data_IF_442257432711
#
_entry.id   IF_442257432711
#
_cell.length_a   1.000
_cell.length_b   1.000
_cell.length_c   1.000
_cell.angle_alpha   90.00
_cell.angle_beta   90.00
_cell.angle_gamma   90.00
#
_symmetry.space_group_name_H-M   'P 1'
#
loop_
_entity.id
_entity.type
_entity.pdbx_description
1 polymer ?
#
# COMPACT_ATOMS: atom_id res chain seq x y z
N UNK A 1 -15.41 -12.21 20.11
CA UNK A 1 -14.85 -11.85 19.00
C UNK A 1 -12.99 -12.32 18.97
N UNK A 2 -12.92 -13.35 18.21
CA UNK A 2 -11.49 -14.09 18.65
C UNK A 2 -10.80 -13.73 17.16
N UNK A 3 -9.28 -13.03 17.23
CA UNK A 3 -8.53 -12.72 16.35
C UNK A 3 -7.33 -13.60 16.04
N UNK A 4 -7.29 -14.21 14.93
CA UNK A 4 -5.57 -14.96 14.63
C UNK A 4 -4.56 -13.80 14.87
N UNK A 5 -3.64 -13.54 15.02
CA UNK A 5 -2.27 -13.09 15.17
C UNK A 5 -1.24 -14.02 14.43
N UNK A 6 -0.81 -13.30 13.63
CA UNK A 6 0.63 -14.26 12.81
C UNK A 6 1.47 -13.86 14.17
N UNK A 7 2.50 -14.83 15.11
CA UNK A 7 3.52 -14.05 15.56
C UNK A 7 5.01 -14.23 14.82
N UNK A 8 4.98 -14.35 13.65
CA UNK A 8 6.31 -15.15 12.89
C UNK A 8 6.42 -13.92 12.47
N UNK A 9 7.98 -13.65 12.39
CA UNK A 9 9.11 -13.21 11.72
C UNK A 9 9.22 -13.68 10.16
N UNK A 10 7.99 -13.88 9.58
CA UNK A 10 7.99 -14.71 8.11
C UNK A 10 7.62 -13.57 6.97
N UNK A 11 8.46 -12.57 6.54
CA UNK A 11 8.62 -11.67 5.46
C UNK A 11 8.04 -12.99 4.57
N UNK A 12 6.92 -12.53 3.83
CA UNK A 12 6.13 -13.25 3.05
C UNK A 12 6.44 -12.33 1.66
N UNK A 13 7.00 -13.01 0.78
CA UNK A 13 7.07 -12.18 -0.32
C UNK A 13 5.82 -12.55 -1.14
N UNK A 14 5.19 -11.79 -1.87
CA UNK A 14 4.04 -11.82 -2.65
C UNK A 14 4.78 -10.75 -3.86
N UNK A 15 4.37 -11.85 -5.06
CA UNK A 15 4.49 -10.55 -6.57
C UNK A 15 3.77 -9.80 -6.63
N UNK A 16 3.85 -8.91 -7.24
CA UNK A 16 2.99 -7.86 -7.55
C UNK A 16 2.85 -7.59 -8.77
N UNK A 17 1.90 -8.32 -9.36
CA UNK A 17 1.20 -7.63 -11.01
C UNK A 17 1.58 -6.61 -11.43
N UNK A 18 2.54 -6.92 -12.98
CA UNK A 18 2.62 -6.16 -13.44
C UNK A 18 1.22 -4.67 -14.07
N UNK A 19 0.14 -5.24 -13.90
CA UNK A 19 -0.96 -4.45 -13.99
C UNK A 19 -1.63 -4.36 -12.79
N UNK A 20 -0.64 -4.56 -11.47
CA UNK A 20 -2.00 -4.29 -10.51
C UNK A 20 -2.40 -2.92 -10.35
N UNK A 21 -3.33 -2.80 -9.09
CA UNK A 21 -3.99 -1.24 -9.61
C UNK A 21 -3.64 -0.75 -7.63
N UNK A 22 -3.14 0.16 -7.66
CA UNK A 22 -2.85 0.81 -6.23
C UNK A 22 -3.90 1.83 -6.49
N UNK A 23 -4.59 2.08 -4.90
CA UNK A 23 -4.98 2.89 -4.60
C UNK A 23 -4.69 3.24 -3.04
N UNK A 24 -4.48 4.60 -3.04
CA UNK A 24 -3.76 5.12 -1.50
C UNK A 24 -5.06 6.43 -1.09
N UNK A 25 -5.13 6.47 -0.25
CA UNK A 25 -6.07 7.15 0.76
C UNK A 25 -5.55 8.40 1.09
N UNK A 26 -4.20 8.47 1.06
CA UNK A 26 -3.40 9.66 1.64
C UNK A 26 -2.57 10.67 0.66
N UNK A 27 -2.52 9.76 -0.79
CA UNK A 27 -1.56 10.81 -1.63
C UNK A 27 -2.31 11.58 -1.90
N UNK A 28 -1.36 12.30 -2.36
CA UNK A 28 -1.73 13.68 -3.11
C UNK A 28 -0.85 14.34 -4.43
N UNK A 29 -1.06 14.21 -5.80
CA UNK A 29 -0.63 14.61 -6.83
C UNK A 29 0.28 15.82 -6.72
N UNK A 30 0.41 17.03 -5.76
CA UNK A 30 0.19 18.21 -5.45
C UNK A 30 0.97 18.52 -4.13
N UNK A 31 1.79 19.32 -4.00
CA UNK A 31 2.49 19.39 -2.88
C UNK A 31 1.90 20.72 -2.15
N UNK A 32 0.49 20.90 -2.05
CA UNK A 32 -0.76 21.37 -1.55
C UNK A 32 -1.35 21.23 -0.53
N UNK A 33 -1.10 19.73 0.18
CA UNK A 33 -1.72 18.98 0.86
C UNK A 33 -3.12 18.81 0.47
N UNK A 34 -3.25 18.91 -0.54
CA UNK A 34 -4.94 18.03 -0.69
C UNK A 34 -4.41 16.39 -1.23
N UNK A 35 -5.58 16.17 -0.83
CA UNK A 35 -5.37 14.34 -0.71
C UNK A 35 -6.49 14.40 -1.11
N UNK A 36 -7.25 13.34 -1.89
CA UNK A 36 -8.32 12.69 -2.62
C UNK A 36 -8.39 10.94 -2.05
N UNK A 37 -9.57 10.98 -1.40
CA UNK A 37 -9.38 9.64 -1.46
C UNK A 37 -9.55 8.64 -2.35
N UNK A 38 -8.66 7.59 -2.21
CA UNK A 38 -8.79 6.71 -3.11
C UNK A 38 -8.11 6.87 -4.71
N UNK A 39 -7.29 7.50 -4.09
CA UNK A 39 -5.95 8.00 -5.40
C UNK A 39 -5.83 6.80 -5.98
N UNK A 40 -5.94 6.68 -7.59
CA UNK A 40 -4.90 5.65 -8.20
C UNK A 40 -3.84 6.04 -8.14
N UNK A 41 -2.71 5.07 -8.03
CA UNK A 41 -1.31 5.47 -8.77
C UNK A 41 -0.31 4.51 -8.84
N UNK A 42 0.70 4.57 -9.72
CA UNK A 42 1.52 3.22 -10.72
C UNK A 42 2.72 2.79 -9.49
N UNK A 43 2.75 2.01 -9.88
CA UNK A 43 3.77 0.89 -8.88
C UNK A 43 4.97 1.67 -8.80
N UNK A 44 5.47 2.27 -9.99
CA UNK A 44 6.67 3.29 -9.60
C UNK A 44 6.64 4.45 -8.69
N UNK A 45 5.47 5.40 -8.58
CA UNK A 45 5.51 5.45 -8.00
C UNK A 45 5.32 5.22 -6.16
N UNK A 46 4.34 4.26 -6.42
CA UNK A 46 4.11 3.39 -4.90
C UNK A 46 5.88 2.72 -4.26
N UNK A 47 6.24 2.25 -4.39
CA UNK A 47 7.53 2.12 -4.84
C UNK A 47 8.22 3.17 -4.57
N UNK A 48 8.72 4.33 -5.07
CA UNK A 48 9.67 5.20 -4.74
C UNK A 48 8.98 5.77 -2.76
N UNK A 49 7.78 5.70 -2.71
CA UNK A 49 7.75 6.09 -1.24
C UNK A 49 8.93 5.12 -0.14
N UNK A 50 9.53 3.89 -0.55
CA UNK A 50 10.29 2.66 0.32
C UNK A 50 11.08 3.11 -0.19
N UNK A 51 12.02 4.30 -1.15
CA UNK A 51 13.16 4.15 -1.37
C UNK A 51 13.81 5.05 -0.19
N UNK A 52 14.87 5.48 -0.11
CA UNK A 52 16.03 5.05 1.43
C UNK A 52 15.73 7.07 1.76
N UNK A 53 15.12 7.64 1.14
CA UNK A 53 14.39 8.68 1.63
C UNK A 53 12.71 8.64 0.90
N UNK A 54 12.50 8.25 1.62
CA UNK A 54 10.56 7.99 1.50
C UNK A 54 10.44 9.60 1.90
N UNK A 55 9.28 10.27 1.18
CA UNK A 55 8.61 11.00 1.08
C UNK A 55 7.24 11.48 1.94
N UNK A 56 7.02 9.95 2.56
CA UNK A 56 5.69 9.63 3.45
C UNK A 56 6.15 8.64 4.47
N UNK A 57 6.58 9.32 5.64
CA UNK A 57 6.66 8.33 7.03
C UNK A 57 5.97 7.19 7.29
N UNK A 58 4.25 7.11 7.05
CA UNK A 58 3.84 6.45 7.78
C UNK A 58 2.93 5.48 7.34
N UNK A 59 3.69 5.12 6.07
CA UNK A 59 3.42 4.20 5.06
C UNK A 59 4.05 2.31 5.39
N UNK A 60 5.01 2.46 6.53
CA UNK A 60 5.08 1.64 6.83
C UNK A 60 4.29 1.34 8.49
N UNK A 61 3.40 2.22 8.79
CA UNK A 61 2.67 1.91 9.98
C UNK A 61 1.14 1.33 9.39
N UNK A 62 0.64 2.05 8.45
CA UNK A 62 -0.43 1.96 7.47
C UNK A 62 -0.89 0.18 7.34
N UNK A 63 -1.96 0.51 7.05
CA UNK A 63 -2.37 -1.67 7.10
C UNK A 63 -2.60 -0.91 4.95
N UNK A 64 -2.53 -2.06 4.87
CA UNK A 64 -2.75 -2.53 3.58
C UNK A 64 -4.03 -3.72 3.08
N UNK A 65 -4.77 -3.51 2.39
CA UNK A 65 -5.85 -4.37 1.79
C UNK A 65 -5.21 -4.97 0.69
N UNK A 66 -4.45 -6.57 0.66
CA UNK A 66 -3.88 -7.45 -0.76
C UNK A 66 -4.98 -8.21 -1.28
N UNK A 67 -5.60 -7.45 -2.59
CA UNK A 67 -6.44 -9.02 -3.27
C UNK A 67 -5.53 -9.39 -4.09
N UNK A 68 -5.36 -10.93 -3.67
CA UNK A 68 -4.41 -12.03 -4.71
C UNK A 68 -5.15 -12.50 -5.66
N UNK A 69 -4.63 -12.40 -6.56
CA UNK A 69 -4.80 -13.48 -7.95
C UNK A 69 -3.71 -15.01 -7.85
N UNK A 70 -4.35 -16.12 -7.57
CA UNK A 70 -3.31 -17.02 -6.72
C UNK A 70 -2.75 -16.21 -5.54
N UNK A 71 -1.34 -16.04 -5.89
CA UNK A 71 0.39 -15.45 -5.19
C UNK A 71 0.37 -14.11 -5.64
N UNK A 72 0.27 -13.64 -6.82
CA UNK A 72 0.17 -12.30 -7.52
C UNK A 72 -0.66 -11.06 -6.33
N UNK A 73 -0.30 -9.90 -6.23
CA UNK A 73 -1.23 -8.82 -6.18
C UNK A 73 -1.61 -8.25 -6.97
N UNK A 74 -3.50 -8.21 -7.25
CA UNK A 74 -3.63 -7.38 -8.23
C UNK A 74 -4.21 -6.30 -8.00
N UNK A 75 -4.51 -5.68 -7.00
CA UNK A 75 -4.33 -4.79 -6.16
C UNK A 75 -4.11 -4.37 -4.90
N UNK A 76 -3.84 -3.46 -4.98
CA UNK A 76 -2.96 -2.54 -3.07
C UNK A 76 -4.05 -2.10 -2.64
N UNK A 77 -4.60 -1.81 -1.80
CA UNK A 77 -5.07 -0.57 -1.39
C UNK A 77 -4.79 -0.29 0.38
N UNK A 78 -4.74 1.24 0.25
CA UNK A 78 -3.98 1.65 1.96
C UNK A 78 -5.48 1.85 2.12
N UNK A 79 -5.36 1.41 3.74
CA UNK A 79 -6.19 1.38 4.26
C UNK A 79 -6.30 2.38 5.35
N UNK A 80 -7.43 3.70 5.11
CA UNK A 80 -7.89 4.78 6.06
C UNK A 80 -8.45 4.56 7.52
N UNK A 81 -7.42 4.30 8.14
CA UNK A 81 -7.78 4.10 9.68
C UNK A 81 -8.64 5.58 10.24
N UNK A 82 -9.21 5.58 10.67
CA UNK A 82 -10.22 6.93 11.02
C UNK A 82 -9.71 7.16 12.54
#
# INVERSE_FOLDING_TARGET
PFFISNPSTQTRQIEVAPSAEIIMATYSHAANGQYQSNEPITWATFASFWAPAPTIRHLSAVPYWLSLNDDQAVRIEEQYLP
#
